data_IF_500716401577
#
_entry.id   IF_500716401577
#
_cell.length_a   1.000
_cell.length_b   1.000
_cell.length_c   1.000
_cell.angle_alpha   90.00
_cell.angle_beta   90.00
_cell.angle_gamma   90.00
#
_symmetry.space_group_name_H-M   'P 1'
#
loop_
_entity.id
_entity.type
_entity.pdbx_description
1 polymer ?
#
# COMPACT_ATOMS: atom_id res chain seq x y z
N UNK A 1 31.20 4.97 -26.70
CA UNK A 1 29.94 5.07 -26.34
C UNK A 1 29.02 6.16 -26.28
N UNK A 2 29.20 7.03 -26.06
CA UNK A 2 28.93 8.49 -25.74
C UNK A 2 27.48 8.95 -27.57
N UNK A 3 28.12 8.26 -28.54
CA UNK A 3 28.23 9.38 -30.00
C UNK A 3 26.63 8.78 -30.76
N UNK A 4 25.94 8.55 -30.45
CA UNK A 4 24.27 8.48 -30.71
C UNK A 4 22.84 8.26 -30.10
N UNK A 5 23.32 9.25 -28.97
CA UNK A 5 22.24 9.84 -28.56
C UNK A 5 21.07 10.28 -29.99
N UNK A 6 19.61 9.45 -29.52
CA UNK A 6 18.82 10.37 -31.14
C UNK A 6 18.56 11.55 -30.06
N UNK A 7 18.45 12.40 -31.44
CA UNK A 7 17.87 13.81 -31.50
C UNK A 7 16.20 13.42 -30.80
N UNK A 8 15.90 14.78 -29.61
CA UNK A 8 14.23 14.01 -29.19
C UNK A 8 14.21 15.53 -28.76
N UNK A 9 13.66 16.38 -29.64
CA UNK A 9 13.09 18.00 -30.09
C UNK A 9 12.01 17.84 -28.90
N UNK A 10 10.99 16.99 -28.87
CA UNK A 10 10.03 17.36 -27.48
C UNK A 10 10.43 16.84 -25.96
N UNK A 11 11.15 15.95 -26.05
CA UNK A 11 11.46 15.81 -24.72
C UNK A 11 12.58 16.31 -24.05
N UNK A 12 13.35 17.23 -25.31
CA UNK A 12 14.83 18.18 -24.81
C UNK A 12 13.51 19.44 -24.54
N UNK A 13 12.54 19.79 -24.47
CA UNK A 13 11.55 20.84 -23.77
C UNK A 13 11.66 20.60 -22.22
N UNK A 14 11.43 19.09 -22.28
CA UNK A 14 11.39 18.69 -20.83
C UNK A 14 12.33 18.84 -19.56
N UNK A 15 13.45 19.27 -20.28
CA UNK A 15 15.31 19.61 -19.47
C UNK A 15 15.27 20.81 -19.10
N UNK A 16 13.61 22.16 -19.52
CA UNK A 16 13.84 23.45 -18.79
C UNK A 16 12.19 23.25 -17.57
N UNK A 17 12.82 24.16 -17.33
CA UNK A 17 12.44 24.06 -15.84
C UNK A 17 13.25 24.12 -14.14
N UNK A 18 12.70 24.09 -13.09
CA UNK A 18 13.58 24.14 -11.72
C UNK A 18 13.20 22.54 -11.18
N UNK A 19 12.08 21.74 -12.06
CA UNK A 19 11.88 20.71 -11.03
C UNK A 19 13.09 19.54 -11.76
N UNK A 20 13.26 18.49 -11.06
CA UNK A 20 14.54 17.62 -11.74
C UNK A 20 14.13 17.16 -13.05
N UNK A 21 14.63 17.15 -13.88
CA UNK A 21 14.02 16.63 -15.18
C UNK A 21 14.63 15.13 -15.71
N UNK A 22 13.46 14.27 -15.65
CA UNK A 22 13.47 12.54 -15.92
C UNK A 22 14.46 12.28 -17.11
N UNK A 23 14.62 13.29 -18.07
CA UNK A 23 14.85 13.60 -19.47
C UNK A 23 16.37 13.61 -19.27
N UNK A 24 17.20 14.61 -18.64
CA UNK A 24 18.70 14.22 -17.86
C UNK A 24 19.25 12.93 -17.76
N UNK A 25 18.11 12.37 -16.23
CA UNK A 25 18.40 11.21 -15.49
C UNK A 25 18.52 10.07 -16.93
N UNK A 26 18.07 10.03 -17.55
CA UNK A 26 17.60 9.20 -19.20
C UNK A 26 19.17 9.31 -20.35
N UNK A 27 19.25 10.42 -20.09
CA UNK A 27 20.41 11.29 -21.10
C UNK A 27 21.97 10.62 -20.39
N UNK A 28 21.68 10.80 -19.28
CA UNK A 28 22.69 10.35 -18.23
C UNK A 28 23.07 8.81 -18.39
N UNK A 29 22.30 8.20 -18.46
CA UNK A 29 22.18 6.52 -18.17
C UNK A 29 22.85 6.52 -19.51
N UNK A 30 22.13 6.66 -20.72
CA UNK A 30 22.60 6.50 -22.04
C UNK A 30 24.09 7.00 -22.35
N UNK A 31 24.60 7.33 -21.59
CA UNK A 31 26.17 7.50 -21.88
C UNK A 31 26.99 6.29 -21.41
N UNK A 32 26.26 5.34 -20.49
CA UNK A 32 26.64 4.36 -19.80
C UNK A 32 25.98 3.09 -20.77
N UNK A 33 24.47 2.95 -21.10
CA UNK A 33 24.07 2.05 -21.72
C UNK A 33 23.41 2.23 -22.99
N UNK A 34 23.24 1.44 -23.87
CA UNK A 34 22.48 2.24 -25.15
C UNK A 34 21.28 1.62 -24.79
N UNK A 35 20.39 0.87 -24.14
CA UNK A 35 19.57 0.98 -23.66
C UNK A 35 18.80 2.43 -23.11
N UNK A 36 19.61 3.11 -22.66
CA UNK A 36 19.23 4.51 -22.34
C UNK A 36 18.86 5.50 -23.45
N UNK A 37 19.54 5.36 -24.47
CA UNK A 37 19.56 6.05 -25.99
C UNK A 37 18.31 5.60 -26.73
N UNK A 38 18.29 3.82 -26.84
CA UNK A 38 17.18 3.62 -27.43
C UNK A 38 15.81 3.93 -26.56
N UNK A 39 15.75 4.22 -25.43
CA UNK A 39 14.85 4.41 -24.72
C UNK A 39 13.70 6.01 -24.79
N UNK A 40 15.26 6.86 -24.99
CA UNK A 40 14.78 8.13 -25.04
C UNK A 40 14.08 8.21 -26.86
N UNK A 41 14.75 7.03 -27.54
CA UNK A 41 14.48 7.27 -28.89
C UNK A 41 12.82 6.92 -28.97
N UNK A 42 12.37 6.18 -28.43
CA UNK A 42 11.32 5.53 -28.26
C UNK A 42 10.31 5.87 -27.99
N UNK A 43 10.60 6.93 -26.42
CA UNK A 43 10.15 7.80 -25.85
C UNK A 43 9.24 8.90 -26.40
N UNK A 44 10.54 9.13 -27.57
CA UNK A 44 10.18 10.32 -28.05
C UNK A 44 9.13 10.35 -29.50
N UNK A 45 9.47 9.13 -29.96
CA UNK A 45 8.36 8.40 -31.30
C UNK A 45 6.70 8.43 -30.11
N UNK A 46 6.75 7.83 -28.68
CA UNK A 46 5.37 7.95 -28.44
C UNK A 46 5.31 9.76 -27.98
N UNK A 47 6.04 10.59 -27.93
CA UNK A 47 5.90 12.06 -27.81
C UNK A 47 4.76 12.42 -29.21
N UNK A 48 5.36 12.00 -29.82
CA UNK A 48 5.24 12.00 -31.05
C UNK A 48 3.65 11.78 -31.85
N UNK A 49 3.61 10.80 -31.64
CA UNK A 49 2.35 9.57 -32.17
C UNK A 49 1.13 10.06 -30.96
N UNK A 50 1.63 9.79 -29.81
CA UNK A 50 0.71 10.15 -29.00
C UNK A 50 -0.26 8.93 -28.18
N UNK A 51 1.03 8.09 -28.83
CA UNK A 51 0.54 6.25 -28.18
C UNK A 51 1.65 5.89 -27.19
N UNK A 52 1.38 4.82 -26.50
CA UNK A 52 2.90 3.29 -26.23
C UNK A 52 2.77 2.87 -26.98
N UNK A 53 4.77 3.00 -27.08
CA UNK A 53 5.01 1.95 -28.11
C UNK A 53 5.97 1.30 -27.37
N UNK A 54 5.29 -0.23 -26.37
CA UNK A 54 5.21 -1.31 -25.65
C UNK A 54 4.04 -2.53 -26.38
N UNK A 55 4.17 -3.34 -26.61
CA UNK A 55 3.58 -4.74 -26.37
C UNK A 55 2.66 -5.37 -25.15
N UNK A 56 1.75 -5.86 -25.93
CA UNK A 56 0.76 -6.10 -24.58
C UNK A 56 1.64 -7.81 -23.96
N UNK A 57 1.46 -7.26 -22.10
CA UNK A 57 1.87 -8.48 -21.54
C UNK A 57 3.77 -8.79 -21.63
N UNK A 58 3.91 -10.02 -21.68
CA UNK A 58 5.15 -10.70 -20.77
C UNK A 58 5.74 -11.26 -20.07
N UNK A 59 5.35 -12.85 -20.38
CA UNK A 59 5.46 -14.00 -19.21
C UNK A 59 7.54 -13.92 -19.31
N UNK A 60 7.73 -13.39 -18.10
CA UNK A 60 9.29 -14.05 -17.72
C UNK A 60 9.54 -13.51 -16.52
N UNK A 61 10.39 -14.67 -16.02
CA UNK A 61 10.95 -14.65 -14.56
C UNK A 61 12.58 -15.38 -14.05
N UNK A 62 12.38 -15.51 -12.47
CA UNK A 62 13.60 -16.38 -12.34
C UNK A 62 13.00 -17.76 -11.80
N UNK A 63 13.78 -18.98 -11.90
CA UNK A 63 13.57 -19.79 -11.47
C UNK A 63 13.35 -20.22 -10.20
N UNK A 64 11.57 -20.90 -9.81
CA UNK A 64 11.36 -21.09 -8.31
C UNK A 64 10.70 -20.26 -7.92
N UNK A 65 10.18 -18.82 -8.80
CA UNK A 65 9.16 -18.39 -7.89
C UNK A 65 8.53 -17.62 -9.68
N UNK A 66 6.93 -17.37 -9.07
CA UNK A 66 5.98 -16.96 -10.67
C UNK A 66 5.95 -15.79 -10.06
N UNK A 67 6.28 -14.34 -9.43
CA UNK A 67 6.37 -13.37 -9.40
C UNK A 67 7.52 -12.72 -9.57
N UNK A 68 7.49 -11.11 -9.22
CA UNK A 68 8.61 -10.26 -9.31
C UNK A 68 9.22 -9.49 -10.66
N UNK A 69 8.74 -10.19 -11.29
CA UNK A 69 9.72 -9.59 -13.05
C UNK A 69 8.28 -9.22 -13.78
N UNK A 70 7.86 -8.21 -14.39
CA UNK A 70 7.14 -7.48 -15.45
C UNK A 70 7.44 -7.50 -17.33
N UNK A 71 7.50 -9.02 -17.54
CA UNK A 71 8.28 -8.74 -19.11
C UNK A 71 7.23 -7.78 -19.82
N UNK A 72 7.84 -6.93 -20.62
CA UNK A 72 7.78 -6.09 -21.78
C UNK A 72 8.90 -5.83 -23.12
N UNK A 73 8.10 -5.54 -23.79
CA UNK A 73 8.82 -6.02 -25.39
C UNK A 73 8.31 -4.48 -25.65
N UNK A 74 9.81 -3.83 -27.15
CA UNK A 74 9.42 -2.88 -27.61
C UNK A 74 8.09 -3.26 -29.10
N UNK A 75 7.36 -2.44 -29.07
CA UNK A 75 6.52 -2.93 -31.06
C UNK A 75 7.69 -2.32 -32.29
N UNK A 76 8.67 -1.75 -32.03
CA UNK A 76 9.76 -1.13 -32.46
C UNK A 76 10.63 -1.86 -32.53
N UNK A 77 10.94 -3.48 -32.71
CA UNK A 77 11.99 -3.90 -31.98
C UNK A 77 13.36 -3.66 -33.31
N UNK A 78 13.23 -3.38 -34.29
CA UNK A 78 14.48 -3.27 -35.56
C UNK A 78 14.81 -1.90 -35.44
N UNK A 79 13.93 -1.25 -34.80
CA UNK A 79 13.95 0.55 -34.86
C UNK A 79 14.96 0.78 -33.58
N UNK A 80 14.79 0.43 -32.03
CA UNK A 80 15.20 0.26 -31.27
C UNK A 80 15.32 -0.91 -30.41
N UNK A 81 16.70 -1.57 -30.60
CA UNK A 81 16.84 -3.48 -30.45
C UNK A 81 17.21 -3.20 -29.20
N UNK A 82 18.48 -2.61 -28.62
CA UNK A 82 18.71 -2.37 -27.43
C UNK A 82 17.33 -2.59 -26.50
N UNK A 83 16.42 -1.91 -26.84
CA UNK A 83 14.85 -2.21 -25.81
C UNK A 83 13.64 -3.06 -26.32
N UNK A 84 14.60 -3.99 -27.19
CA UNK A 84 13.55 -4.71 -27.89
C UNK A 84 13.18 -6.22 -26.80
N UNK A 85 13.70 -6.23 -25.50
CA UNK A 85 13.39 -6.51 -23.87
C UNK A 85 14.03 -5.59 -23.27
N UNK A 86 12.45 -5.40 -22.46
CA UNK A 86 13.11 -4.38 -21.27
C UNK A 86 12.06 -4.03 -20.14
N UNK A 87 12.60 -5.10 -19.60
CA UNK A 87 11.66 -6.11 -18.61
C UNK A 87 12.29 -5.57 -17.36
N UNK A 88 10.85 -5.16 -15.95
CA UNK A 88 11.80 -4.67 -14.99
C UNK A 88 11.28 -5.61 -13.55
N UNK A 89 12.70 -5.60 -13.48
CA UNK A 89 12.67 -6.33 -11.76
C UNK A 89 11.97 -5.66 -10.46
N UNK A 90 11.54 -5.97 -9.48
CA UNK A 90 11.19 -5.48 -8.12
C UNK A 90 11.60 -6.39 -7.10
N UNK A 91 12.40 -5.19 -6.25
CA UNK A 91 13.18 -5.51 -5.68
C UNK A 91 12.83 -5.06 -4.48
N UNK A 92 12.52 -6.20 -3.65
CA UNK A 92 11.92 -6.08 -2.15
C UNK A 92 12.68 -4.75 -1.04
N UNK A 93 11.85 -3.85 -0.81
CA UNK A 93 13.18 -3.02 0.05
C UNK A 93 12.83 -3.11 1.48
N UNK A 94 13.93 -2.65 1.90
CA UNK A 94 13.39 -2.07 3.63
C UNK A 94 12.48 -1.91 4.05
N UNK A 95 11.75 -1.94 5.23
CA UNK A 95 10.62 -1.44 6.14
C UNK A 95 11.30 0.30 6.03
N UNK A 96 10.36 1.01 5.76
CA UNK A 96 10.49 2.25 6.04
C UNK A 96 11.51 3.29 4.87
N UNK A 97 11.59 2.53 4.04
CA UNK A 97 12.47 2.87 2.93
C UNK A 97 14.52 3.44 3.52
N UNK A 98 14.63 2.95 4.61
CA UNK A 98 15.52 3.35 4.79
C UNK A 98 16.97 2.46 4.31
N UNK A 99 17.62 3.57 4.11
CA UNK A 99 18.99 2.59 3.70
C UNK A 99 20.42 3.08 3.87
N UNK A 100 21.34 2.45 4.02
CA UNK A 100 23.08 2.46 4.07
C UNK A 100 23.38 2.74 2.57
N UNK A 101 24.70 4.43 2.36
CA UNK A 101 25.08 4.29 1.22
C UNK A 101 25.61 2.88 0.69
N UNK A 102 26.65 1.77 1.34
CA UNK A 102 27.14 1.24 0.99
C UNK A 102 25.34 0.27 0.05
N UNK A 103 24.46 -0.69 0.71
CA UNK A 103 23.54 -1.14 0.18
C UNK A 103 22.69 -0.50 -1.34
N UNK A 104 22.83 0.25 -1.01
CA UNK A 104 22.53 1.34 -2.12
C UNK A 104 23.73 1.38 -3.73
N UNK A 105 24.62 1.48 -3.23
CA UNK A 105 26.12 1.30 -3.60
C UNK A 105 26.24 -0.19 -4.70
N UNK A 106 25.86 -1.29 -3.89
CA UNK A 106 25.65 -2.65 -4.23
C UNK A 106 24.95 -3.07 -5.21
N UNK A 107 24.01 -2.44 -5.22
CA UNK A 107 22.19 -2.72 -6.24
C UNK A 107 22.92 -1.37 -7.51
N UNK A 108 23.41 -0.30 -7.51
CA UNK A 108 23.75 0.06 -8.48
C UNK A 108 24.71 -0.85 -9.35
N UNK A 109 25.75 -1.18 -8.42
CA UNK A 109 26.79 -1.95 -9.08
C UNK A 109 26.80 -3.52 -10.14
N UNK A 110 25.63 -4.07 -9.57
CA UNK A 110 24.72 -5.04 -10.13
C UNK A 110 23.66 -4.51 -10.76
N UNK A 111 22.72 -3.49 -11.19
CA UNK A 111 22.36 -3.02 -11.99
C UNK A 111 23.26 -2.26 -13.39
N UNK A 112 24.13 -2.10 -13.30
CA UNK A 112 25.01 -1.39 -14.17
C UNK A 112 25.56 -2.54 -14.63
N UNK A 113 25.78 -3.47 -14.09
CA UNK A 113 26.00 -4.90 -15.02
C UNK A 113 25.31 -5.62 -15.73
N UNK A 114 23.69 -5.89 -15.12
CA UNK A 114 23.17 -6.60 -15.82
C UNK A 114 22.02 -5.88 -16.40
N UNK A 115 21.40 -4.51 -16.41
CA UNK A 115 20.54 -3.60 -16.71
C UNK A 115 20.81 -2.03 -17.52
N UNK A 116 20.04 -1.80 -18.03
CA UNK A 116 20.00 -0.27 -18.08
C UNK A 116 20.46 0.69 -17.54
N UNK A 117 20.73 0.60 -16.02
CA UNK A 117 20.90 1.58 -15.24
C UNK A 117 20.28 2.66 -14.68
N UNK A 118 18.95 2.66 -15.26
CA UNK A 118 17.86 2.86 -15.15
C UNK A 118 16.69 2.53 -13.51
N UNK A 119 16.28 3.42 -12.75
CA UNK A 119 15.34 2.61 -11.60
C UNK A 119 13.92 3.70 -11.36
N UNK A 120 13.44 3.39 -10.77
CA UNK A 120 12.19 4.27 -9.94
C UNK A 120 12.47 3.41 -8.25
N UNK A 121 12.74 4.55 -7.91
CA UNK A 121 13.07 4.81 -6.29
C UNK A 121 11.43 5.82 -5.62
N UNK A 122 10.49 5.50 -6.06
CA UNK A 122 10.31 3.62 -5.70
C UNK A 122 9.04 3.13 -6.35
N UNK A 123 9.19 2.28 -6.54
CA UNK A 123 7.76 1.80 -7.68
C UNK A 123 6.08 1.56 -6.32
N UNK A 124 5.11 2.15 -6.82
CA UNK A 124 4.28 2.57 -5.66
C UNK A 124 3.08 1.71 -4.73
N UNK A 125 4.10 0.01 -5.14
CA UNK A 125 3.72 -0.48 -3.68
C UNK A 125 4.51 -0.02 -2.82
N UNK A 126 5.66 -0.25 -3.13
CA UNK A 126 7.21 -0.11 -2.18
C UNK A 126 8.35 -0.54 -2.98
N UNK A 127 8.00 -1.08 -3.95
CA UNK A 127 9.48 -2.08 -4.36
C UNK A 127 10.45 -0.85 -5.12
N UNK A 128 12.20 -1.11 -5.05
CA UNK A 128 13.06 -0.46 -5.79
C UNK A 128 12.55 -1.32 -6.99
N UNK A 129 12.50 -0.61 -8.33
CA UNK A 129 12.39 -0.73 -9.43
C UNK A 129 13.61 -0.47 -10.39
N UNK A 130 13.99 -1.81 -11.29
CA UNK A 130 15.78 -1.82 -11.85
C UNK A 130 14.42 -1.86 -12.98
N UNK A 131 14.75 -0.94 -13.60
CA UNK A 131 13.61 -0.50 -15.07
C UNK A 131 14.02 -0.68 -16.24
N UNK A 132 14.53 -1.88 -16.61
CA UNK A 132 15.04 -2.53 -18.15
C UNK A 132 16.23 -3.55 -17.89
N UNK A 133 15.64 -4.40 -18.30
CA UNK A 133 16.81 -5.46 -18.37
C UNK A 133 16.56 -6.56 -19.51
N UNK A 134 17.04 -7.18 -20.19
CA UNK A 134 16.91 -8.39 -20.81
C UNK A 134 16.48 -9.83 -19.95
N UNK A 135 16.11 -11.07 -20.91
CA UNK A 135 15.60 -11.87 -20.35
C UNK A 135 16.87 -13.22 -19.91
N UNK A 136 17.85 -12.78 -20.43
CA UNK A 136 19.16 -13.62 -20.38
C UNK A 136 19.62 -13.56 -19.22
N UNK A 137 19.44 -11.96 -18.62
CA UNK A 137 20.19 -11.64 -17.34
C UNK A 137 19.51 -11.27 -16.23
N UNK A 138 18.27 -11.92 -16.08
CA UNK A 138 17.01 -12.05 -15.04
C UNK A 138 17.61 -12.85 -13.51
N UNK A 139 18.04 -14.04 -14.03
CA UNK A 139 18.72 -15.32 -13.49
C UNK A 139 20.06 -14.49 -12.83
N UNK A 140 21.09 -14.17 -13.13
CA UNK A 140 21.90 -13.14 -12.87
C UNK A 140 22.00 -12.52 -12.17
N UNK A 141 21.12 -11.19 -12.11
CA UNK A 141 20.88 -10.18 -11.82
C UNK A 141 20.39 -10.27 -10.09
N UNK A 142 19.50 -11.81 -10.51
CA UNK A 142 18.30 -12.53 -9.38
C UNK A 142 19.70 -13.37 -8.14
N UNK A 143 20.49 -13.84 -8.87
CA UNK A 143 22.26 -14.22 -7.98
C UNK A 143 22.46 -13.86 -7.01
N UNK A 144 23.28 -12.32 -7.77
CA UNK A 144 23.93 -11.33 -7.44
C UNK A 144 23.19 -10.32 -6.17
N UNK A 145 22.07 -10.25 -6.70
CA UNK A 145 20.92 -9.58 -5.43
C UNK A 145 20.85 -10.38 -4.14
N UNK A 146 20.81 -11.68 -4.51
CA UNK A 146 20.86 -13.00 -3.39
C UNK A 146 22.02 -12.77 -2.35
N UNK A 147 23.31 -12.53 -3.06
CA UNK A 147 24.27 -12.12 -2.52
C UNK A 147 24.88 -11.20 -1.79
N UNK A 148 23.94 -9.99 -1.73
CA UNK A 148 23.88 -8.94 -0.61
C UNK A 148 22.60 -8.78 -0.01
N UNK A 149 21.78 -10.21 0.49
CA UNK A 149 20.60 -10.26 1.00
C UNK A 149 19.41 -9.59 0.50
N UNK A 150 19.26 -9.36 -0.62
CA UNK A 150 17.62 -8.47 -1.62
C UNK A 150 17.61 -9.56 -1.63
N UNK A 151 16.24 -10.08 -2.12
CA UNK A 151 15.26 -10.79 -2.86
C UNK A 151 14.41 -10.01 -3.49
N UNK A 152 13.49 -10.58 -4.65
CA UNK A 152 12.85 -9.95 -5.20
C UNK A 152 11.14 -9.54 -4.66
N UNK A 153 10.67 -8.57 -4.98
CA UNK A 153 9.27 -8.58 -4.55
C UNK A 153 8.05 -9.02 -5.36
N UNK A 154 6.93 -8.67 -4.88
CA UNK A 154 5.30 -9.37 -5.68
C UNK A 154 5.43 -8.87 -6.68
N UNK A 155 4.66 -9.81 -7.78
CA UNK A 155 4.03 -9.69 -8.90
C UNK A 155 3.15 -10.71 -9.30
N UNK A 156 1.67 -10.52 -9.16
CA UNK A 156 0.93 -11.69 -9.85
C UNK A 156 -0.73 -11.84 -9.21
N UNK A 157 -1.05 -12.80 -9.20
CA UNK A 157 -2.24 -13.11 -7.82
C UNK A 157 -1.76 -13.75 -6.98
N UNK A 158 -0.68 -12.67 -6.35
CA UNK A 158 0.08 -13.24 -5.07
C UNK A 158 -0.29 -11.82 -3.96
N UNK A 159 0.36 -12.37 -2.65
CA UNK A 159 0.54 -10.93 -1.88
C UNK A 159 2.10 -10.15 -2.58
N UNK A 160 1.56 -9.15 -2.48
CA UNK A 160 2.32 -8.10 -2.84
C UNK A 160 3.06 -7.30 -1.72
N UNK A 161 4.60 -6.84 -2.18
CA UNK A 161 5.15 -6.36 -1.39
C UNK A 161 4.70 -5.27 -0.40
N UNK A 162 4.90 -5.84 1.22
CA UNK A 162 4.20 -4.94 1.94
C UNK A 162 4.84 -3.90 1.94
N UNK A 163 4.29 -2.65 2.51
CA UNK A 163 4.77 -1.22 2.94
C UNK A 163 4.39 -0.35 4.31
N UNK A 164 4.82 0.17 4.59
CA UNK A 164 5.19 1.28 6.00
C UNK A 164 5.16 2.55 5.64
N UNK A 165 4.27 3.03 6.58
CA UNK A 165 5.54 4.42 7.01
C UNK A 165 6.38 4.37 8.09
N UNK A 166 7.22 5.50 8.57
CA UNK A 166 8.69 5.24 9.09
C UNK A 166 8.24 5.24 10.44
N UNK A 167 7.14 4.56 10.55
CA UNK A 167 6.39 4.60 12.10
C UNK A 167 7.15 5.32 13.79
N UNK A 168 7.81 4.63 14.23
CA UNK A 168 8.35 4.68 15.88
C UNK A 168 10.07 5.30 14.90
N UNK A 169 10.87 5.24 14.29
CA UNK A 169 11.96 5.13 13.82
C UNK A 169 11.94 6.68 13.95
N UNK A 170 11.06 7.63 13.41
CA UNK A 170 11.15 9.34 13.24
C UNK A 170 9.32 9.98 13.64
N UNK A 171 8.71 9.33 14.01
CA UNK A 171 7.32 9.73 13.87
C UNK A 171 7.06 9.52 15.55
N UNK A 172 6.62 10.14 16.49
CA UNK A 172 6.09 10.24 17.96
C UNK A 172 4.67 9.82 17.77
N UNK A 173 3.97 10.51 16.67
CA UNK A 173 2.57 9.88 16.60
C UNK A 173 2.20 7.85 16.52
N UNK A 174 3.27 7.44 16.33
CA UNK A 174 3.17 6.35 15.88
C UNK A 174 2.32 5.43 17.07
N UNK A 175 1.34 4.67 16.92
CA UNK A 175 1.03 3.71 17.88
C UNK A 175 1.75 2.32 18.03
N UNK A 176 2.23 1.79 17.00
CA UNK A 176 2.92 0.32 16.83
C UNK A 176 4.35 0.74 16.21
N UNK A 177 5.11 -0.63 16.36
CA UNK A 177 6.72 -0.65 15.58
C UNK A 177 5.58 -1.18 13.92
N UNK A 178 5.53 -0.35 13.06
CA UNK A 178 4.66 -0.43 11.60
C UNK A 178 6.12 -1.51 10.94
N UNK A 179 7.02 -0.86 11.22
CA UNK A 179 8.67 -1.36 10.60
C UNK A 179 8.85 -2.49 11.23
N UNK A 180 8.42 -3.11 12.52
CA UNK A 180 8.93 -4.53 13.17
C UNK A 180 7.83 -5.26 11.95
N UNK A 181 6.39 -4.35 12.13
CA UNK A 181 5.11 -5.89 11.77
C UNK A 181 5.00 -5.68 10.17
N UNK A 182 5.95 -4.93 9.45
CA UNK A 182 5.97 -4.86 7.94
C UNK A 182 7.27 -6.08 7.85
N UNK A 183 8.46 -6.17 8.49
CA UNK A 183 9.09 -6.68 8.25
C UNK A 183 8.98 -8.38 8.30
N UNK A 184 8.15 -8.57 9.62
CA UNK A 184 7.42 -9.59 9.91
C UNK A 184 6.48 -10.44 9.37
N UNK A 185 5.20 -10.11 9.04
CA UNK A 185 4.39 -9.81 7.27
C UNK A 185 5.20 -10.40 6.47
N UNK A 186 6.71 -9.72 6.11
CA UNK A 186 7.18 -9.79 4.88
C UNK A 186 7.66 -11.31 4.97
N UNK A 187 8.20 -11.63 5.73
CA UNK A 187 8.91 -12.94 6.47
C UNK A 187 8.32 -13.87 6.06
N UNK A 188 7.11 -13.66 6.83
CA UNK A 188 6.41 -14.93 7.47
C UNK A 188 5.50 -15.86 5.85
N UNK A 189 5.24 -14.71 4.89
CA UNK A 189 4.39 -14.80 4.00
C UNK A 189 5.02 -15.15 2.85
N UNK A 190 6.63 -15.39 3.14
CA UNK A 190 7.48 -15.32 1.53
C UNK A 190 7.07 -15.93 0.28
N UNK A 191 6.02 -17.15 0.85
CA UNK A 191 5.90 -18.15 -0.08
C UNK A 191 4.61 -17.39 -0.74
N UNK A 192 3.52 -16.84 -0.24
CA UNK A 192 2.44 -16.31 -0.96
C UNK A 192 2.80 -15.07 -1.56
N UNK A 193 3.83 -14.49 -1.14
CA UNK A 193 4.12 -13.27 -2.35
C UNK A 193 4.67 -13.71 -2.94
N UNK A 194 5.83 -14.90 -3.62
CA UNK A 194 6.75 -15.25 -4.18
C UNK A 194 6.50 -16.81 -5.21
N UNK A 195 4.66 -17.24 -4.72
CA UNK A 195 4.15 -18.12 -5.80
C UNK A 195 3.13 -18.12 -5.71
N UNK A 196 2.41 -17.10 -7.02
CA UNK A 196 0.92 -16.78 -7.03
C UNK A 196 -0.23 -18.26 -6.81
N UNK A 197 -0.70 -17.95 -5.38
CA UNK A 197 -1.64 -18.81 -5.09
C UNK A 197 -2.96 -18.34 -5.03
N UNK A 198 -3.11 -16.68 -4.97
CA UNK A 198 -5.07 -16.33 -4.90
C UNK A 198 -5.57 -16.01 -6.38
N UNK A 199 -6.81 -15.71 -5.81
CA UNK A 199 -7.89 -15.61 -6.92
C UNK A 199 -7.25 -14.26 -7.55
N UNK A 200 -6.57 -13.47 -7.24
CA UNK A 200 -5.92 -11.92 -7.21
C UNK A 200 -4.84 -11.72 -6.63
N UNK A 201 -4.27 -10.15 -7.34
CA UNK A 201 -3.65 -9.81 -6.32
C UNK A 201 -4.10 -9.57 -4.13
N UNK A 202 -3.55 -9.40 -3.32
CA UNK A 202 -3.48 -9.21 -2.30
C UNK A 202 -2.55 -8.04 -1.66
N UNK A 203 -2.72 -7.31 -0.76
CA UNK A 203 -1.47 -6.18 -0.24
C UNK A 203 -1.81 -5.52 1.16
N UNK A 204 -0.41 -5.63 1.67
CA UNK A 204 -0.25 -5.15 3.43
C UNK A 204 0.02 -3.62 3.10
N UNK A 205 -0.66 -2.72 3.94
CA UNK A 205 0.17 -1.98 4.07
C UNK A 205 -0.49 -1.04 5.61
N UNK A 206 0.87 -0.78 6.42
CA UNK A 206 1.07 -0.61 7.79
C UNK A 206 0.98 1.07 8.11
N UNK A 207 0.50 1.84 8.87
CA UNK A 207 0.25 3.31 8.96
C UNK A 207 0.35 3.48 10.44
N UNK A 208 1.16 4.12 11.18
CA UNK A 208 1.58 3.95 12.57
C UNK A 208 0.74 4.81 13.35
N UNK A 209 -0.42 5.65 12.41
CA UNK A 209 -1.43 6.40 13.38
C UNK A 209 -2.70 6.73 12.08
N UNK A 210 -3.50 7.27 12.37
CA UNK A 210 -4.38 7.51 11.52
C UNK A 210 -4.54 8.80 10.27
N UNK A 211 -3.27 9.68 10.19
CA UNK A 211 -3.00 10.30 9.05
C UNK A 211 -2.81 9.52 7.98
N UNK A 212 -2.46 8.28 8.42
CA UNK A 212 -2.10 7.51 6.94
C UNK A 212 -1.00 7.81 6.32
N UNK A 213 0.00 7.90 6.60
CA UNK A 213 1.25 8.22 5.88
C UNK A 213 1.90 7.40 4.27
N UNK A 214 1.42 5.94 4.55
CA UNK A 214 1.84 5.35 3.42
C UNK A 214 0.20 4.79 2.49
N UNK A 215 -0.79 5.69 2.89
CA UNK A 215 -2.09 5.66 2.38
C UNK A 215 -2.67 4.10 2.18
N UNK A 216 -2.37 3.38 3.28
CA UNK A 216 -2.95 2.25 2.93
C UNK A 216 -4.51 1.60 3.17
N UNK A 217 -5.51 2.95 3.31
CA UNK A 217 -6.62 2.63 3.45
C UNK A 217 -7.27 2.78 1.97
N UNK A 218 -6.68 3.03 0.76
CA UNK A 218 -6.59 3.50 -0.48
C UNK A 218 -6.10 2.73 -1.29
N UNK A 219 -4.67 1.99 -0.87
CA UNK A 219 -3.59 1.48 -1.57
C UNK A 219 -3.39 -0.34 -1.18
N UNK A 220 -4.64 -0.67 0.07
CA UNK A 220 -3.95 -2.39 0.65
C UNK A 220 -5.39 -3.20 0.50
N UNK A 221 -5.13 -3.77 0.17
CA UNK A 221 -6.84 -4.98 0.38
C UNK A 221 -6.42 -5.55 1.96
N UNK A 222 -5.45 -5.20 2.92
CA UNK A 222 -5.47 -4.76 4.58
C UNK A 222 -5.03 -3.92 4.50
N UNK A 223 -5.45 -2.67 5.11
CA UNK A 223 -5.22 -1.62 6.23
C UNK A 223 -4.92 -2.01 7.48
N UNK A 224 -3.44 -1.24 8.12
CA UNK A 224 -3.58 -1.82 9.49
C UNK A 224 -3.23 -0.42 10.12
N UNK A 225 -3.65 0.35 10.35
CA UNK A 225 -4.03 2.14 10.78
C UNK A 225 -4.20 1.90 12.88
N UNK A 226 -3.10 2.47 12.88
CA UNK A 226 -2.43 2.60 14.11
C UNK A 226 -3.47 3.55 15.32
N UNK A 227 -3.66 3.04 16.73
CA UNK A 227 -4.60 3.94 16.87
C UNK A 227 -4.45 3.90 19.02
N UNK A 228 -5.38 4.30 19.83
CA UNK A 228 -5.26 3.79 20.69
C UNK A 228 -7.14 4.49 21.63
N UNK A 229 -6.89 3.61 22.82
CA UNK A 229 -8.26 3.34 23.47
C UNK A 229 -8.19 3.81 25.08
N UNK A 230 -7.11 4.76 25.04
CA UNK A 230 -6.74 5.44 26.33
C UNK A 230 -7.29 7.05 26.09
N UNK A 231 -7.02 7.94 26.94
CA UNK A 231 -6.60 9.36 26.35
C UNK A 231 -5.87 9.75 25.87
N UNK A 232 -6.38 10.52 25.03
CA UNK A 232 -5.19 12.00 24.59
C UNK A 232 -4.35 12.62 25.78
N UNK A 233 -2.94 12.14 25.90
CA UNK A 233 -1.99 13.13 26.67
C UNK A 233 -1.96 14.53 26.58
N UNK A 234 -2.19 15.23 27.37
CA UNK A 234 -2.45 16.44 27.53
C UNK A 234 -1.39 17.16 28.46
N UNK A 235 -0.17 18.07 27.60
CA UNK A 235 0.63 19.23 28.54
C UNK A 235 -0.14 20.65 28.51
N UNK A 236 -0.67 21.00 29.61
CA UNK A 236 -1.28 22.22 29.61
C UNK A 236 -0.38 23.13 29.74
N UNK A 237 1.12 23.38 30.00
CA UNK A 237 2.04 24.28 29.94
C UNK A 237 2.34 24.29 28.71
N UNK A 238 2.73 23.18 27.72
CA UNK A 238 2.38 23.44 26.33
C UNK A 238 1.59 24.14 25.66
N UNK A 239 0.24 23.95 26.13
CA UNK A 239 -1.08 24.61 25.24
C UNK A 239 -1.06 25.71 25.57
N UNK A 240 -0.94 26.19 27.07
CA UNK A 240 -0.46 27.89 27.24
C UNK A 240 0.41 28.62 26.29
N UNK A 241 1.41 27.49 26.21
CA UNK A 241 2.67 27.90 25.01
C UNK A 241 2.22 28.60 23.72
N UNK A 242 1.58 27.73 23.43
CA UNK A 242 0.84 27.50 21.71
C UNK A 242 -0.36 29.03 21.62
N UNK A 243 -1.16 28.92 22.70
CA UNK A 243 -2.11 30.23 22.67
C UNK A 243 -0.97 31.57 22.76
N UNK A 244 -0.08 31.60 23.81
CA UNK A 244 0.90 32.84 23.97
C UNK A 244 1.79 33.64 22.56
N UNK A 245 2.31 32.04 21.78
CA UNK A 245 2.69 32.31 20.42
C UNK A 245 1.65 32.81 19.38
N UNK A 246 0.31 32.77 19.34
CA UNK A 246 -0.53 33.65 18.76
C UNK A 246 -0.97 32.31 17.70
N UNK A 247 -1.43 31.62 18.52
CA UNK A 247 -2.39 30.22 17.87
C UNK A 247 -3.79 30.33 18.58
N UNK A 248 -5.04 30.73 18.05
CA UNK A 248 -5.88 30.59 18.04
C UNK A 248 -6.90 29.17 18.20
N UNK A 249 -6.56 28.65 19.59
CA UNK A 249 -7.04 27.41 20.05
C UNK A 249 -8.23 26.96 19.45
N UNK A 250 -8.95 28.32 19.86
CA UNK A 250 -10.48 28.23 19.46
C UNK A 250 -11.12 27.82 18.01
N UNK A 251 -10.49 28.78 17.08
CA UNK A 251 -10.62 28.83 15.63
C UNK A 251 -10.09 27.39 14.72
N UNK A 252 -8.65 27.71 15.42
CA UNK A 252 -8.06 26.42 14.69
C UNK A 252 -8.52 25.04 15.43
N UNK A 253 -8.47 24.81 16.33
CA UNK A 253 -8.17 23.12 17.27
C UNK A 253 -10.35 23.26 17.40
N UNK A 254 -10.60 23.92 18.21
CA UNK A 254 -12.19 23.38 18.56
C UNK A 254 -12.85 23.12 17.99
N UNK A 255 -12.92 24.29 16.98
CA UNK A 255 -13.83 24.50 16.24
C UNK A 255 -13.97 23.39 14.78
N UNK A 256 -12.71 23.08 14.76
CA UNK A 256 -12.73 22.05 13.87
C UNK A 256 -12.74 20.38 14.18
N UNK A 257 -12.40 20.06 15.64
CA UNK A 257 -13.22 18.70 16.10
C UNK A 257 -14.14 18.43 15.42
N UNK A 258 -13.99 17.26 14.94
CA UNK A 258 -15.02 16.81 14.27
C UNK A 258 -16.01 16.28 15.66
N UNK A 259 -15.66 15.31 16.45
CA UNK A 259 -16.25 14.74 17.49
C UNK A 259 -16.90 16.10 18.67
N UNK A 260 -16.72 16.99 18.27
CA UNK A 260 -17.31 18.44 19.09
C UNK A 260 -16.99 17.93 20.45
N UNK A 261 -16.05 17.80 20.98
CA UNK A 261 -15.38 16.89 22.13
C UNK A 261 -14.26 17.65 23.10
N UNK A 262 -14.42 18.86 22.78
CA UNK A 262 -12.76 19.92 23.60
C UNK A 262 -13.32 20.74 23.92
N UNK A 263 -12.78 21.63 24.79
CA UNK A 263 -13.44 23.13 25.75
C UNK A 263 -12.13 23.76 25.76
N UNK A 264 -11.78 25.43 25.58
CA UNK A 264 -10.84 25.97 26.20
C UNK A 264 -11.16 26.88 26.85
N UNK A 265 -11.21 27.30 28.11
CA UNK A 265 -11.18 28.66 29.11
C UNK A 265 -10.48 29.63 28.73
N UNK A 266 -9.21 29.28 28.15
CA UNK A 266 -8.02 30.39 28.24
C UNK A 266 -6.96 30.27 29.25
N UNK A 267 -6.85 29.09 29.83
CA UNK A 267 -6.24 28.20 30.57
C UNK A 267 -6.04 26.50 30.39
N UNK A 268 -7.22 26.04 30.40
CA UNK A 268 -6.89 24.93 29.96
C UNK A 268 -7.74 24.03 28.72
N UNK A 269 -7.26 22.90 28.55
CA UNK A 269 -7.41 22.54 27.48
C UNK A 269 -8.33 21.15 27.86
N UNK A 270 -9.26 20.71 28.00
CA UNK A 270 -10.30 19.80 28.33
C UNK A 270 -10.73 18.92 26.74
N UNK A 271 -10.21 17.19 27.04
CA UNK A 271 -10.83 16.82 25.78
C UNK A 271 -11.76 15.40 26.30
N UNK A 272 -12.83 15.34 26.38
CA UNK A 272 -14.28 14.39 26.67
C UNK A 272 -13.73 13.12 25.38
N UNK A 273 -12.94 12.16 25.79
CA UNK A 273 -11.97 11.23 24.87
C UNK A 273 -13.40 10.36 24.93
N UNK A 274 -14.23 10.20 25.40
CA UNK A 274 -15.20 9.08 25.03
C UNK A 274 -16.25 9.78 23.38
N UNK A 275 -16.32 11.11 23.14
CA UNK A 275 -16.73 11.41 21.81
C UNK A 275 -15.32 11.52 21.35
N UNK A 276 -14.43 11.15 20.91
CA UNK A 276 -13.07 11.59 20.00
C UNK A 276 -12.81 10.56 19.53
N UNK A 277 -13.24 10.81 18.57
CA UNK A 277 -13.08 9.64 17.21
C UNK A 277 -11.84 9.40 16.73
N UNK A 278 -10.59 10.33 17.46
CA UNK A 278 -8.83 10.26 17.04
C UNK A 278 -8.74 10.72 15.57
N UNK A 279 -9.25 11.49 14.85
CA UNK A 279 -9.03 12.05 13.98
C UNK A 279 -7.40 12.69 13.70
N UNK A 280 -6.56 12.66 14.95
CA UNK A 280 -5.57 13.58 14.80
C UNK A 280 -5.57 15.35 14.60
N UNK A 281 -6.39 15.71 14.58
CA UNK A 281 -6.16 17.22 14.25
C UNK A 281 -5.83 17.68 15.32
N UNK A 282 -6.63 17.75 16.35
CA UNK A 282 -5.64 18.30 17.59
C UNK A 282 -3.97 18.06 17.91
N UNK A 283 -3.51 16.75 17.91
CA UNK A 283 -2.73 16.56 17.77
C UNK A 283 -1.48 16.75 17.20
N UNK A 284 -1.85 17.38 15.45
CA UNK A 284 -1.52 17.77 14.55
C UNK A 284 -1.07 18.82 14.10
N UNK A 285 -2.11 19.90 15.55
CA UNK A 285 -1.88 21.44 15.34
C UNK A 285 -1.03 21.70 16.57
N UNK A 286 -0.88 20.77 17.86
CA UNK A 286 -0.87 21.29 18.79
C UNK A 286 1.02 19.82 19.29
N UNK A 287 0.99 19.35 18.23
CA UNK A 287 2.08 17.97 18.89
C UNK A 287 2.84 18.16 20.34
N UNK A 288 3.50 19.40 20.40
CA UNK A 288 3.87 19.54 21.65
C UNK A 288 3.36 19.36 22.56
N UNK A 289 2.15 19.51 23.03
CA UNK A 289 1.20 19.75 24.18
C UNK A 289 0.18 18.40 23.94
N UNK A 290 -0.21 18.03 22.78
CA UNK A 290 -0.65 16.80 22.91
C UNK A 290 -0.20 15.16 22.37
N UNK A 291 -0.27 14.68 22.49
CA UNK A 291 -0.34 12.93 22.51
C UNK A 291 -1.11 12.12 22.48
N UNK A 292 -0.63 11.12 21.69
CA UNK A 292 -2.02 9.49 21.36
C UNK A 292 -1.70 9.11 22.77
N UNK A 293 -2.98 8.60 23.12
CA UNK A 293 -2.80 7.46 24.54
C UNK A 293 -1.91 6.74 24.72
N UNK A 294 -1.55 5.74 25.65
CA UNK A 294 -0.79 5.07 25.95
C UNK A 294 -1.10 3.69 25.69
N UNK A 295 -2.67 3.26 25.99
CA UNK A 295 -3.60 1.74 25.58
C UNK A 295 -3.80 2.05 23.65
N UNK A 296 -2.21 1.06 22.98
CA UNK A 296 -2.15 1.24 22.13
C UNK A 296 -2.67 0.25 21.11
N UNK A 297 -2.79 0.25 20.04
CA UNK A 297 -3.00 -0.76 18.82
C UNK A 297 -3.32 -0.16 17.33
N UNK A 298 -4.03 -0.93 16.77
CA UNK A 298 -4.09 -1.06 15.71
C UNK A 298 -5.79 -1.33 14.84
N UNK A 299 -6.80 -0.21 13.96
CA UNK A 299 -7.33 -0.86 13.60
C UNK A 299 -7.12 -1.29 12.49
N UNK A 300 -8.01 -2.37 11.88
CA UNK A 300 -7.70 -3.00 10.65
C UNK A 300 -9.11 -2.94 9.65
N UNK A 301 -8.56 -2.68 8.58
CA UNK A 301 -9.32 -2.62 7.55
C UNK A 301 -9.10 -3.01 6.34
N UNK A 302 -10.46 -3.24 5.65
CA UNK A 302 -10.41 -4.39 4.48
C UNK A 302 -11.58 -3.73 3.35
N UNK A 303 -10.03 -4.10 2.03
CA UNK A 303 -11.16 -4.15 0.52
C UNK A 303 -11.34 -3.07 -0.45
N UNK A 304 -9.59 -2.37 0.14
CA UNK A 304 -9.63 -0.85 -1.07
C UNK A 304 -9.12 -1.78 -2.02
N UNK A 305 -9.32 -0.86 -3.37
CA UNK A 305 -8.52 -1.20 -4.45
C UNK A 305 -9.09 -0.31 -5.52
N UNK A 306 -8.67 0.07 -6.51
CA UNK A 306 -8.82 0.82 -8.08
C UNK A 306 -10.11 0.53 -8.48
N UNK A 307 -10.55 1.35 -9.17
CA UNK A 307 -11.67 0.55 -10.28
C UNK A 307 -12.14 0.13 -10.53
N UNK A 308 -11.06 -1.20 -11.69
CA UNK A 308 -11.74 -1.97 -12.30
C UNK A 308 -11.82 -3.46 -11.40
N UNK A 309 -12.93 -3.74 -11.14
CA UNK A 309 -14.09 -3.78 -12.22
C UNK A 309 -14.99 -3.25 -11.34
N UNK A 310 -15.48 -3.50 -10.17
CA UNK A 310 -16.62 -2.94 -9.65
C UNK A 310 -16.84 -1.28 -8.81
N UNK A 311 -15.75 -0.76 -9.20
CA UNK A 311 -15.51 0.56 -8.50
C UNK A 311 -14.46 0.77 -7.72
N UNK A 312 -14.50 1.82 -7.38
CA UNK A 312 -12.84 2.04 -6.60
C UNK A 312 -13.08 1.86 -4.99
N UNK A 313 -12.97 1.27 -4.04
CA UNK A 313 -13.16 0.73 -3.07
C UNK A 313 -12.03 1.60 -2.07
N UNK A 314 -11.94 2.18 -0.69
CA UNK A 314 -12.06 2.34 0.24
C UNK A 314 -11.96 1.23 1.30
N UNK A 315 -10.93 1.16 2.11
CA UNK A 315 -11.06 -0.42 2.85
C UNK A 315 -12.39 0.23 4.23
N UNK A 316 -12.95 -0.82 4.80
CA UNK A 316 -13.51 -0.70 5.56
C UNK A 316 -13.12 -0.99 7.00
N UNK A 317 -13.91 -0.74 8.00
CA UNK A 317 -13.21 -0.94 9.12
C UNK A 317 -14.03 -2.62 9.43
N UNK A 318 -12.70 -3.26 9.59
CA UNK A 318 -12.97 -4.73 9.89
C UNK A 318 -13.13 -5.38 11.51
N UNK A 319 -11.90 -4.59 11.72
CA UNK A 319 -11.44 -5.04 13.86
C UNK A 319 -11.09 -3.19 13.55
N UNK A 320 -12.05 -2.81 14.80
CA UNK A 320 -11.50 -1.04 15.52
C UNK A 320 -10.26 -1.17 15.94
N UNK A 321 -10.29 -1.96 16.94
CA UNK A 321 -8.66 -2.23 17.53
C UNK A 321 -8.33 -3.90 17.95
N UNK A 322 -7.27 -3.83 17.64
CA UNK A 322 -6.61 -4.75 17.23
C UNK A 322 -4.83 -4.64 18.17
N UNK A 323 -4.71 -5.35 19.38
CA UNK A 323 -2.78 -5.12 19.78
C UNK A 323 -2.02 -5.79 19.06
N UNK A 324 -1.08 -4.82 18.18
CA UNK A 324 -0.15 -5.36 17.66
C UNK A 324 1.18 -5.15 18.32
N UNK A 325 1.71 -7.07 18.83
CA UNK A 325 2.59 -7.74 19.62
C UNK A 325 3.15 -8.57 18.86
N UNK A 326 4.71 -8.62 18.87
CA UNK A 326 5.05 -9.88 18.29
C UNK A 326 4.62 -10.87 19.76
N UNK A 327 4.72 -12.35 18.96
CA UNK A 327 5.11 -12.43 17.40
C UNK A 327 3.76 -11.97 16.33
N UNK A 328 3.10 -11.27 17.12
CA UNK A 328 1.73 -10.92 16.27
C UNK A 328 0.96 -12.34 15.40
N UNK A 329 0.55 -13.32 16.59
CA UNK A 329 -0.34 -14.02 15.71
C UNK A 329 -1.70 -14.02 15.70
N UNK A 330 -2.09 -12.51 16.18
CA UNK A 330 -3.70 -12.29 16.10
C UNK A 330 -3.85 -11.45 14.83
N UNK A 331 -2.58 -11.17 14.14
CA UNK A 331 -3.23 -10.82 13.01
C UNK A 331 -2.98 -11.36 11.92
N UNK A 332 -1.90 -12.37 11.92
CA UNK A 332 -1.93 -13.60 11.22
C UNK A 332 -2.55 -14.19 10.67
N UNK A 333 -3.52 -14.98 12.38
CA UNK A 333 -4.93 -15.95 12.43
C UNK A 333 -5.73 -15.50 11.47
N UNK A 334 -5.95 -14.31 11.57
CA UNK A 334 -7.06 -13.27 11.32
C UNK A 334 -6.73 -13.42 9.41
N UNK A 335 -5.55 -12.76 9.00
CA UNK A 335 -4.88 -12.93 7.70
C UNK A 335 -5.34 -14.59 6.92
N UNK A 336 -4.94 -15.51 7.79
CA UNK A 336 -5.26 -16.75 6.90
C UNK A 336 -6.26 -16.97 7.00
N UNK A 337 -7.38 -16.81 7.67
CA UNK A 337 -9.18 -17.39 7.84
C UNK A 337 -9.62 -16.50 6.67
N UNK A 338 -9.09 -15.43 6.74
CA UNK A 338 -9.63 -14.55 5.13
C UNK A 338 -8.92 -14.79 4.12
N UNK A 339 -7.83 -15.16 3.82
CA UNK A 339 -7.05 -16.08 2.66
C UNK A 339 -7.82 -17.49 2.06
N UNK A 340 -8.08 -18.54 3.34
CA UNK A 340 -8.63 -19.61 2.89
C UNK A 340 -9.75 -19.57 2.70
N UNK A 341 -11.18 -18.70 2.88
CA UNK A 341 -12.29 -18.02 2.40
C UNK A 341 -12.43 -17.00 1.12
N UNK A 342 -10.96 -16.56 0.75
CA UNK A 342 -11.28 -16.29 -0.10
C UNK A 342 -10.22 -16.53 -1.44
N UNK A 343 -9.64 -17.57 -0.64
CA UNK A 343 -8.87 -18.54 -1.79
C UNK A 343 -9.51 -19.16 -2.44
N UNK A 344 -10.86 -19.85 -1.68
CA UNK A 344 -11.58 -20.91 -2.26
C UNK A 344 -12.78 -20.51 -2.72
N UNK A 345 -13.16 -19.55 -2.16
CA UNK A 345 -14.43 -18.85 -3.18
C UNK A 345 -14.54 -17.56 -4.17
N UNK A 346 -13.09 -16.94 -3.45
CA UNK A 346 -13.10 -16.28 -4.97
C UNK A 346 -13.06 -16.41 -6.33
N UNK A 347 -13.84 -15.21 -6.89
CA UNK A 347 -13.26 -15.72 -8.37
C UNK A 347 -12.12 -15.53 -8.64
N UNK A 348 -12.19 -16.15 -10.40
CA UNK A 348 -11.00 -15.42 -11.21
C UNK A 348 -10.48 -13.76 -11.27
N UNK A 349 -9.59 -13.12 -10.78
CA UNK A 349 -9.26 -12.09 -11.02
C UNK A 349 -10.26 -11.09 -9.89
N UNK A 350 -10.66 -11.77 -9.10
CA UNK A 350 -11.57 -11.04 -8.24
C UNK A 350 -10.90 -10.53 -6.70
N UNK A 351 -11.00 -9.08 -6.70
CA UNK A 351 -10.33 -8.58 -5.56
C UNK A 351 -10.87 -8.86 -4.43
N UNK A 352 -10.13 -8.86 -2.57
CA UNK A 352 -10.78 -9.59 -1.55
C UNK A 352 -12.25 -8.81 -1.74
N UNK A 353 -12.31 -7.14 -1.49
CA UNK A 353 -13.40 -5.88 -1.26
C UNK A 353 -14.34 -5.98 -2.40
N UNK A 354 -14.18 -6.88 -3.60
CA UNK A 354 -15.36 -7.52 -4.32
C UNK A 354 -16.04 -8.51 -4.28
N UNK A 355 -15.08 -9.48 -3.71
CA UNK A 355 -15.59 -10.82 -2.76
C UNK A 355 -16.29 -10.57 -1.72
N UNK A 356 -16.02 -9.92 -0.61
CA UNK A 356 -16.91 -9.28 0.46
C UNK A 356 -18.79 -8.64 -0.60
N UNK A 357 -17.83 -7.66 -1.03
CA UNK A 357 -19.54 -6.85 -1.62
C UNK A 357 -20.45 -8.29 -2.50
N UNK A 358 -19.81 -9.10 -2.96
CA UNK A 358 -20.40 -9.78 -3.89
C UNK A 358 -21.79 -10.86 -3.17
N UNK A 359 -20.58 -11.53 -1.69
CA UNK A 359 -21.00 -12.68 -0.59
C UNK A 359 -21.73 -11.84 0.39
N UNK A 360 -21.51 -10.36 0.54
CA UNK A 360 -22.28 -9.96 1.81
C UNK A 360 -20.84 -10.09 3.25
N UNK A 361 -21.08 -9.02 3.83
CA UNK A 361 -20.38 -8.69 5.15
C UNK A 361 -20.57 -9.62 6.06
N UNK A 362 -21.75 -9.81 6.10
CA UNK A 362 -22.30 -10.95 7.40
C UNK A 362 -21.91 -12.34 6.71
N UNK A 363 -21.89 -12.66 5.79
CA UNK A 363 -21.41 -14.37 5.26
C UNK A 363 -20.35 -14.23 5.11
N UNK A 364 -19.07 -12.96 4.77
CA UNK A 364 -18.43 -13.24 5.19
C UNK A 364 -17.67 -13.67 6.37
N UNK A 365 -17.97 -12.77 7.41
CA UNK A 365 -17.91 -12.59 8.83
C UNK A 365 -18.14 -14.55 9.64
N UNK A 366 -19.00 -14.81 8.96
CA UNK A 366 -19.88 -16.48 9.67
C UNK A 366 -18.60 -17.21 8.87
N UNK A 367 -18.35 -17.05 7.52
CA UNK A 367 -17.23 -18.60 6.93
C UNK A 367 -15.97 -18.10 7.54
N UNK A 368 -15.36 -16.78 8.31
CA UNK A 368 -14.32 -16.98 8.74
C UNK A 368 -14.42 -16.63 10.75
N UNK A 369 -15.49 -17.17 10.62
CA UNK A 369 -15.51 -17.59 12.55
C UNK A 369 -15.30 -15.83 13.13
N UNK A 370 -16.20 -14.62 12.78
CA UNK A 370 -16.15 -13.50 13.35
C UNK A 370 -17.88 -12.91 13.86
N UNK A 371 -18.31 -12.45 14.91
CA UNK A 371 -19.22 -11.62 15.23
C UNK A 371 -19.42 -10.21 14.47
N UNK A 372 -20.57 -9.95 13.95
CA UNK A 372 -20.39 -8.39 13.77
C UNK A 372 -20.83 -7.63 14.38
N UNK A 373 -19.95 -6.59 14.44
CA UNK A 373 -20.07 -5.32 15.49
C UNK A 373 -20.58 -4.07 14.73
N UNK A 374 -20.95 -3.14 15.21
CA UNK A 374 -22.07 -1.35 15.03
C UNK A 374 -20.75 -0.72 14.75
N UNK A 375 -19.62 -0.91 15.00
CA UNK A 375 -18.59 -0.04 13.99
C UNK A 375 -17.88 -0.18 12.83
N UNK A 376 -18.38 -1.69 12.33
CA UNK A 376 -18.13 -2.12 10.63
C UNK A 376 -18.75 -1.19 9.66
N UNK A 377 -19.88 -0.46 10.35
CA UNK A 377 -20.77 0.00 9.36
C UNK A 377 -20.89 1.08 9.43
N UNK A 378 -20.60 2.73 8.72
CA UNK A 378 -21.08 3.39 8.86
C UNK A 378 -22.02 4.03 9.08
N UNK A 379 -23.58 3.28 8.85
CA UNK A 379 -25.34 3.40 8.99
C UNK A 379 -25.55 1.92 9.04
N UNK A 380 -26.95 1.71 9.90
CA UNK A 380 -27.67 0.40 9.40
C UNK A 380 -27.63 0.67 7.87
N UNK A 381 -28.43 -0.38 6.93
CA UNK A 381 -28.98 -0.58 5.95
C UNK A 381 -30.32 0.38 5.78
N UNK A 382 -30.45 1.10 4.93
CA UNK A 382 -32.20 1.41 4.97
C UNK A 382 -33.34 0.49 4.34
N UNK A 383 -32.87 -0.37 4.06
CA UNK A 383 -33.75 -1.02 2.59
C UNK A 383 -33.77 -2.61 3.41
N UNK A 384 -35.18 -3.10 3.79
CA UNK A 384 -36.11 -4.20 4.41
C UNK A 384 -35.02 -5.36 4.14
N UNK A 385 -34.76 -5.40 2.77
CA UNK A 385 -34.64 -6.74 2.34
C UNK A 385 -33.36 -7.75 2.90
N UNK A 386 -33.60 -7.58 4.46
CA UNK A 386 -32.83 -8.74 5.51
C UNK A 386 -33.17 -10.35 5.18
N UNK A 387 -31.91 -10.94 5.12
CA UNK A 387 -31.80 -12.29 4.49
C UNK A 387 -31.87 -13.19 6.24
N UNK A 388 -32.67 -14.14 6.41
CA UNK A 388 -32.57 -15.37 7.27
C UNK A 388 -31.92 -16.22 7.02
N UNK A 389 -31.13 -17.02 8.02
CA UNK A 389 -31.27 -18.32 7.89
C UNK A 389 -32.40 -19.02 8.47
N UNK A 390 -32.35 -20.75 7.28
CA UNK A 390 -33.75 -21.06 7.28
C UNK A 390 -33.63 -21.92 8.66
N UNK A 391 -34.08 -21.52 9.78
CA UNK A 391 -34.59 -22.05 10.73
C UNK A 391 -36.49 -22.13 11.38
N UNK A 392 -36.66 -23.36 10.75
CA UNK A 392 -37.97 -23.97 10.59
C UNK A 392 -38.91 -23.33 11.51
N UNK A 393 -40.35 -23.23 10.52
CA UNK A 393 -41.60 -23.51 10.66
C UNK A 393 -41.87 -23.53 12.31
N UNK A 394 -42.92 -22.46 11.94
CA UNK A 394 -44.30 -22.07 12.73
C UNK A 394 -45.37 -23.16 12.43
N UNK A 395 -45.43 -24.78 12.28
CA UNK A 395 -46.49 -25.40 12.38
C UNK A 395 -48.04 -24.90 12.94
N UNK A 396 -48.22 -23.55 12.20
CA UNK A 396 -49.57 -23.21 12.12
C UNK A 396 -50.37 -24.40 11.00
N UNK A 397 -51.33 -25.17 11.96
CA UNK A 397 -51.91 -26.00 11.52
C UNK A 397 -53.32 -25.01 11.34
N UNK A 398 -53.29 -24.70 10.34
CA UNK A 398 -54.49 -24.59 9.74
C UNK A 398 -55.26 -25.21 8.21
N UNK A 399 -55.54 -26.23 8.10
CA UNK A 399 -56.48 -27.14 7.28
C UNK A 399 -56.95 -26.30 6.77
N UNK A 400 -57.43 -25.46 5.38
CA UNK A 400 -57.94 -25.46 4.80
C UNK A 400 -58.68 -25.98 4.18
N UNK A 401 -60.07 -26.11 5.13
CA UNK A 401 -61.05 -26.79 4.32
C UNK A 401 -62.03 -26.31 3.08
N UNK A 402 -61.76 -27.06 2.17
CA UNK A 402 -62.66 -26.98 1.11
C UNK A 402 -64.01 -26.39 1.52
N UNK A 403 -64.58 -25.23 1.23
CA UNK A 403 -66.20 -25.12 0.41
C UNK A 403 -66.30 -24.36 -0.55
#
# INVERSE_FOLDING_TARGET
MADNIPKTPKLDELEKGGWPSFVKEIKMAAKRSPMGGDLLGQLEQSYNEKIGHWKHGGIVGVMGYGGGVIGRYSDLPEKYPNISHFHTMRINQPAGWYYTTDALRKICDIWEKHGSGLTNMHGSTGDIILLGTRTEELEPTFDDLQKIDFDIGGSGSDLRTPSCCCGMSRCEWACYDTMALTYDLTMHYQDELHRPAFPYKFKFKMSGCPNDCVASIARADMSIIGTWRDQIQVDQDAVREYAERGLDIQNDVISNCPGKCMEWDGKELNIENEFCVRCMHCINVMPKALRPGKDRGATILIGSKAPIIEGAFLSSVFIPFMKITPPYDEIKDLVDRIWDVWGEEGKNRERVGEFIQRVGLGNFLDAIEMEPIAEMVAHPRENPYVFYEEYYEEDDGEEEEES
#
